data_IF_688588745927
#
_entry.id   IF_688588745927
#
_cell.length_a   1.000
_cell.length_b   1.000
_cell.length_c   1.000
_cell.angle_alpha   90.00
_cell.angle_beta   90.00
_cell.angle_gamma   90.00
#
_symmetry.space_group_name_H-M   'P 1'
#
loop_
_entity.id
_entity.type
_entity.pdbx_description
1 polymer ?
#
# COMPACT_ATOMS: atom_id res chain seq x y z
N UNK A 1 -40.16 -66.14 7.87
CA UNK A 1 -40.41 -66.16 9.10
C UNK A 1 -39.44 -64.85 9.63
N UNK A 2 -40.18 -63.82 10.15
CA UNK A 2 -39.75 -63.07 11.19
C UNK A 2 -39.10 -61.75 10.90
N UNK A 3 -39.67 -60.72 10.63
CA UNK A 3 -40.32 -60.13 11.73
C UNK A 3 -39.39 -58.61 12.00
N UNK A 4 -39.82 -57.59 11.62
CA UNK A 4 -40.65 -56.45 13.11
C UNK A 4 -39.24 -55.43 13.53
N UNK A 5 -39.27 -54.12 13.03
CA UNK A 5 -38.57 -52.80 13.73
C UNK A 5 -39.09 -51.93 13.03
N UNK A 6 -39.92 -51.42 13.42
CA UNK A 6 -40.14 -49.84 12.86
C UNK A 6 -38.92 -49.52 13.93
N UNK A 7 -38.47 -48.13 14.46
CA UNK A 7 -38.71 -47.01 14.99
C UNK A 7 -38.35 -45.09 14.02
N UNK A 8 -39.44 -44.74 13.88
CA UNK A 8 -39.41 -43.18 13.66
C UNK A 8 -38.63 -42.80 15.30
N UNK A 9 -37.71 -42.03 14.89
CA UNK A 9 -37.04 -40.66 15.52
C UNK A 9 -37.23 -39.30 14.72
N UNK A 10 -38.51 -38.76 15.19
CA UNK A 10 -38.22 -36.90 14.90
C UNK A 10 -36.75 -36.44 15.36
N UNK A 11 -36.31 -35.30 14.53
CA UNK A 11 -35.03 -34.62 14.86
C UNK A 11 -35.43 -33.22 13.92
N UNK A 12 -35.61 -32.86 15.17
CA UNK A 12 -36.07 -30.89 14.53
C UNK A 12 -34.64 -30.58 14.27
N UNK A 13 -34.71 -30.02 13.53
CA UNK A 13 -33.75 -28.52 13.17
C UNK A 13 -33.98 -27.42 13.95
N UNK A 14 -32.59 -27.12 14.24
CA UNK A 14 -32.81 -26.16 15.50
C UNK A 14 -32.66 -24.86 13.93
N UNK A 15 -33.46 -24.29 14.03
CA UNK A 15 -32.76 -22.81 13.43
C UNK A 15 -31.45 -21.78 13.71
N UNK A 16 -30.63 -21.46 12.69
CA UNK A 16 -29.70 -20.95 13.51
C UNK A 16 -29.74 -19.58 13.08
N UNK A 17 -30.49 -18.30 13.60
CA UNK A 17 -30.20 -17.46 13.63
C UNK A 17 -29.00 -16.57 13.11
N UNK A 18 -29.20 -16.24 11.46
CA UNK A 18 -27.78 -15.26 11.36
C UNK A 18 -27.70 -14.03 11.88
N UNK A 19 -27.01 -14.52 12.86
CA UNK A 19 -26.40 -12.37 13.52
C UNK A 19 -25.63 -12.23 12.86
N UNK A 20 -25.95 -11.04 12.04
CA UNK A 20 -25.24 -10.07 11.16
C UNK A 20 -24.30 -8.80 12.67
N UNK A 21 -23.08 -9.47 12.28
CA UNK A 21 -21.86 -8.84 13.26
C UNK A 21 -21.18 -8.44 11.72
N UNK A 22 -21.73 -6.87 11.17
CA UNK A 22 -20.90 -5.88 10.99
C UNK A 22 -19.44 -5.40 12.10
N UNK A 23 -18.86 -5.92 11.59
CA UNK A 23 -17.85 -5.79 12.53
C UNK A 23 -16.71 -4.86 11.39
N UNK A 24 -17.34 -3.41 11.49
CA UNK A 24 -16.51 -2.26 11.09
C UNK A 24 -15.17 -2.75 11.62
N UNK A 25 -13.87 -3.69 11.26
CA UNK A 25 -12.90 -3.44 11.33
C UNK A 25 -12.24 -1.90 10.58
N UNK A 26 -12.40 -0.70 11.61
CA UNK A 26 -11.29 0.35 11.54
C UNK A 26 -10.00 0.18 11.82
N UNK A 27 -9.13 -0.53 11.80
CA UNK A 27 -7.67 -0.52 12.38
C UNK A 27 -7.06 -1.01 11.69
N UNK A 28 -6.25 0.39 11.23
CA UNK A 28 -5.23 0.40 10.48
C UNK A 28 -4.02 -0.96 11.40
N UNK A 29 -3.71 -1.77 11.01
CA UNK A 29 -3.06 -3.17 11.38
C UNK A 29 -1.29 -2.60 10.89
N UNK A 30 -0.11 -3.34 11.73
CA UNK A 30 0.73 -2.79 11.97
C UNK A 30 1.41 -3.11 10.44
N UNK A 31 1.41 -4.06 9.51
CA UNK A 31 1.23 -4.60 8.13
C UNK A 31 0.92 -3.73 7.16
N UNK A 32 -0.53 -2.73 7.79
CA UNK A 32 -0.49 -1.54 6.36
C UNK A 32 0.50 -0.54 6.46
N UNK A 33 1.88 -0.43 7.62
CA UNK A 33 2.22 0.14 7.66
C UNK A 33 4.06 -0.27 6.93
N UNK A 34 4.14 -2.22 6.74
CA UNK A 34 5.49 -2.60 6.34
C UNK A 34 5.65 -2.46 4.45
N UNK A 35 5.21 -1.45 4.22
CA UNK A 35 5.65 -0.85 2.55
C UNK A 35 5.77 0.67 2.66
N UNK A 36 5.20 0.84 3.62
CA UNK A 36 5.18 2.54 3.50
C UNK A 36 3.77 3.36 2.86
N UNK A 37 2.77 2.53 3.11
CA UNK A 37 1.50 2.88 2.28
C UNK A 37 0.89 2.42 3.28
N UNK A 38 -0.33 3.58 3.15
CA UNK A 38 -1.44 4.11 4.31
C UNK A 38 -2.83 4.05 3.17
N UNK A 39 -3.68 3.08 2.96
CA UNK A 39 -4.97 3.67 2.45
C UNK A 39 -5.95 4.43 3.43
N UNK A 40 -6.73 5.48 3.26
CA UNK A 40 -7.80 5.84 4.36
C UNK A 40 -8.87 6.86 3.37
N UNK A 41 -9.53 6.07 3.32
CA UNK A 41 -10.78 6.91 2.47
C UNK A 41 -10.28 6.80 0.93
N UNK A 42 -10.77 8.10 0.06
CA UNK A 42 -10.32 7.89 -1.24
C UNK A 42 -8.49 8.42 -1.57
N UNK A 43 -7.67 8.67 -0.59
CA UNK A 43 -6.62 9.18 -0.28
C UNK A 43 -5.52 7.65 -0.22
N UNK A 44 -4.31 7.30 -1.27
CA UNK A 44 -3.58 6.81 -1.04
C UNK A 44 -2.33 7.41 -0.41
N UNK A 45 -1.94 7.33 0.76
CA UNK A 45 -0.57 7.94 1.49
C UNK A 45 0.80 6.91 1.23
N UNK A 46 2.09 6.92 0.61
CA UNK A 46 3.08 6.38 0.06
C UNK A 46 4.46 6.91 0.93
N UNK A 47 5.36 6.01 1.56
CA UNK A 47 6.29 6.99 2.18
C UNK A 47 7.29 6.18 1.33
N UNK A 48 8.34 7.30 1.07
CA UNK A 48 9.72 6.99 0.15
C UNK A 48 10.71 7.87 1.45
N UNK A 49 11.46 6.75 2.27
CA UNK A 49 12.12 6.99 3.42
C UNK A 49 13.29 6.28 3.01
N UNK A 50 14.65 7.14 3.45
CA UNK A 50 15.81 5.78 3.61
C UNK A 50 16.17 6.11 2.07
N UNK A 51 16.94 5.24 2.05
CA UNK A 51 17.71 5.05 0.42
C UNK A 51 17.00 4.08 -0.74
N UNK A 52 17.27 4.87 -1.81
CA UNK A 52 16.33 3.62 -2.54
C UNK A 52 17.35 2.70 -3.38
N UNK A 53 16.50 1.32 -3.00
CA UNK A 53 17.29 0.16 -2.98
C UNK A 53 16.81 -0.67 -4.79
N UNK A 54 17.37 -0.59 -5.28
CA UNK A 54 17.62 -1.25 -6.46
C UNK A 54 17.67 -2.90 -6.55
N UNK A 55 18.55 -3.22 -7.75
CA UNK A 55 18.49 -4.47 -8.18
C UNK A 55 19.55 -4.98 -7.14
N UNK A 56 20.48 -4.70 -6.12
CA UNK A 56 21.37 -4.95 -4.95
C UNK A 56 20.53 -4.73 -3.57
N UNK A 57 20.58 -5.71 -3.02
CA UNK A 57 19.70 -5.72 -1.33
C UNK A 57 21.24 -5.06 -0.98
N UNK A 58 20.21 -4.23 0.24
CA UNK A 58 20.95 -3.20 0.95
C UNK A 58 20.94 -3.90 2.55
N UNK A 59 22.08 -3.65 3.28
CA UNK A 59 21.93 -4.50 4.66
C UNK A 59 20.49 -4.38 5.06
N UNK A 60 20.36 -5.55 6.26
CA UNK A 60 18.82 -5.13 6.87
C UNK A 60 19.13 -4.31 7.75
N UNK A 61 20.00 -3.73 8.56
CA UNK A 61 19.97 -2.46 9.63
C UNK A 61 19.59 -1.00 8.51
N UNK A 62 20.03 -0.80 7.15
CA UNK A 62 19.40 -0.13 6.29
C UNK A 62 18.24 0.40 6.37
N UNK A 63 17.73 2.10 6.52
CA UNK A 63 16.32 1.77 6.05
C UNK A 63 16.04 2.30 4.32
N UNK A 64 15.48 1.61 4.06
CA UNK A 64 15.27 1.47 2.64
C UNK A 64 14.13 1.31 1.90
N UNK A 65 13.71 2.18 0.29
CA UNK A 65 12.32 2.24 0.24
C UNK A 65 12.97 0.93 -0.98
N UNK A 66 12.23 0.34 -1.22
CA UNK A 66 12.40 -1.16 -2.66
C UNK A 66 11.99 -1.26 -3.72
N UNK A 67 12.18 -0.84 -4.49
CA UNK A 67 11.63 -0.61 -5.82
C UNK A 67 10.64 -1.59 -6.82
N UNK A 68 10.97 -2.85 -6.28
CA UNK A 68 10.65 -3.87 -6.56
C UNK A 68 8.86 -3.96 -6.14
N UNK A 69 9.19 -3.28 -4.94
CA UNK A 69 7.97 -3.28 -3.65
C UNK A 69 6.79 -2.56 -4.32
N UNK A 70 7.54 -1.26 -4.45
CA UNK A 70 6.53 0.02 -4.85
C UNK A 70 6.19 -0.15 -6.12
N UNK A 71 6.86 -0.98 -7.51
CA UNK A 71 6.01 -0.89 -8.67
C UNK A 71 4.78 -1.68 -8.71
N UNK A 72 4.44 -2.75 -8.39
CA UNK A 72 3.56 -2.96 -8.53
C UNK A 72 2.02 -2.12 -7.06
N UNK A 73 2.65 -1.84 -6.93
CA UNK A 73 2.02 -0.66 -5.64
C UNK A 73 1.02 -0.11 -6.00
N UNK A 74 1.98 1.00 -7.00
CA UNK A 74 1.49 1.63 -7.90
C UNK A 74 1.00 1.17 -9.07
N UNK A 75 1.29 0.38 -9.73
CA UNK A 75 -0.15 -0.08 -10.63
C UNK A 75 -1.45 -1.09 -9.98
N UNK A 76 -0.99 -1.06 -8.86
CA UNK A 76 -2.48 -1.66 -8.24
C UNK A 76 -3.06 -0.32 -7.88
N UNK A 77 -2.94 0.84 -7.16
CA UNK A 77 -3.13 1.91 -7.12
C UNK A 77 -3.47 2.80 -8.06
N UNK A 78 -3.01 2.69 -9.09
CA UNK A 78 -3.92 3.13 -10.34
C UNK A 78 -4.80 2.54 -11.22
N UNK A 79 -4.77 1.12 -10.63
CA UNK A 79 -6.46 0.25 -11.07
C UNK A 79 -7.72 0.39 -9.94
N UNK A 80 -7.17 0.91 -8.73
CA UNK A 80 -7.89 0.77 -7.61
C UNK A 80 -9.04 2.14 -7.81
N UNK A 81 -10.36 1.21 -8.48
CA UNK A 81 -10.74 3.00 -8.35
C UNK A 81 -11.40 3.36 -7.51
N UNK A 82 -11.85 3.19 -6.07
CA UNK A 82 -11.71 3.87 -4.84
C UNK A 82 -11.01 5.03 -4.94
N UNK A 83 -9.46 4.80 -5.22
CA UNK A 83 -8.72 5.77 -4.54
C UNK A 83 -8.52 6.81 -5.37
N UNK A 84 -8.50 7.88 -5.01
CA UNK A 84 -8.53 9.38 -5.96
C UNK A 84 -7.10 9.79 -6.24
N UNK A 85 -6.42 9.62 -5.11
CA UNK A 85 -4.73 10.65 -5.70
C UNK A 85 -4.32 10.04 -4.66
N UNK A 86 -2.73 10.28 -4.61
CA UNK A 86 -1.64 9.87 -3.45
C UNK A 86 -1.08 10.71 -3.61
N UNK A 87 -0.06 10.66 -2.14
CA UNK A 87 0.19 11.36 -1.54
C UNK A 87 2.03 10.88 -1.38
N UNK A 88 2.78 10.82 -1.45
CA UNK A 88 4.26 10.99 -1.67
C UNK A 88 4.81 11.38 -0.94
N UNK A 89 4.79 10.62 0.36
CA UNK A 89 5.43 11.55 1.80
C UNK A 89 7.51 11.51 1.88
N UNK A 90 8.39 11.69 1.26
CA UNK A 90 9.31 11.95 1.47
C UNK A 90 10.58 12.18 2.08
N UNK A 91 11.84 11.63 2.19
CA UNK A 91 12.72 12.02 3.10
C UNK A 91 13.80 10.72 2.91
N UNK A 92 14.70 10.88 1.85
CA UNK A 92 15.41 9.99 1.37
C UNK A 92 16.82 10.50 0.75
N UNK A 93 17.98 10.26 0.82
CA UNK A 93 19.19 10.26 0.49
C UNK A 93 19.32 10.08 -1.10
N UNK A 94 19.06 9.93 -1.57
CA UNK A 94 18.84 9.35 -3.11
C UNK A 94 19.11 7.37 -3.11
N UNK A 95 19.55 7.00 -3.66
CA UNK A 95 20.51 5.67 -4.62
C UNK A 95 20.46 5.07 -5.40
N UNK A 96 19.77 3.74 -5.86
CA UNK A 96 19.73 3.58 -7.26
C UNK A 96 18.91 4.08 -7.96
N UNK A 97 20.36 4.78 -8.76
CA UNK A 97 19.73 5.69 -10.23
C UNK A 97 18.44 5.35 -11.42
N UNK A 98 18.97 3.54 -11.40
CA UNK A 98 18.00 3.13 -12.59
C UNK A 98 16.23 2.71 -12.02
N UNK A 99 16.76 2.36 -10.83
CA UNK A 99 15.07 2.08 -9.95
C UNK A 99 14.64 3.31 -9.39
N UNK A 100 14.96 3.91 -8.60
CA UNK A 100 15.08 5.86 -8.88
C UNK A 100 14.23 6.23 -10.07
N UNK A 101 14.39 6.21 -11.18
CA UNK A 101 13.97 6.61 -12.40
C UNK A 101 13.32 5.87 -13.05
N UNK A 102 13.02 4.69 -12.90
CA UNK A 102 11.94 3.35 -13.22
C UNK A 102 10.31 4.10 -12.13
N UNK A 103 10.85 4.48 -10.83
CA UNK A 103 9.78 4.80 -9.97
C UNK A 103 9.16 6.42 -10.67
N UNK A 104 9.98 7.18 -10.58
CA UNK A 104 9.44 8.42 -11.35
C UNK A 104 8.62 8.31 -12.62
N UNK A 105 8.99 7.60 -13.41
CA UNK A 105 8.31 7.05 -15.03
C UNK A 105 7.22 6.97 -14.04
N UNK A 106 6.97 5.79 -13.56
CA UNK A 106 5.68 5.04 -13.21
C UNK A 106 5.00 5.95 -12.53
N UNK A 107 5.32 7.26 -11.60
CA UNK A 107 5.00 8.04 -10.71
C UNK A 107 4.16 9.38 -12.38
N UNK A 108 4.72 9.63 -13.01
CA UNK A 108 4.79 10.77 -14.14
C UNK A 108 3.90 9.91 -14.79
N UNK A 109 3.66 8.93 -15.02
CA UNK A 109 2.65 7.72 -16.10
C UNK A 109 1.22 8.09 -15.48
N UNK A 110 0.94 8.20 -13.93
CA UNK A 110 0.01 7.90 -13.39
C UNK A 110 -1.37 8.81 -13.86
N UNK A 111 -2.16 8.40 -14.08
CA UNK A 111 -3.46 9.45 -14.15
C UNK A 111 -4.26 10.11 -13.54
N UNK A 112 -3.88 9.37 -11.82
CA UNK A 112 -4.13 9.83 -10.38
C UNK A 112 -3.82 11.23 -10.31
N UNK A 113 -4.66 12.72 -9.36
CA UNK A 113 -3.50 13.04 -9.40
C UNK A 113 -2.85 12.41 -8.45
N UNK A 114 -1.28 13.18 -8.37
CA UNK A 114 -0.01 12.84 -7.62
C UNK A 114 0.10 14.14 -6.97
N UNK A 115 0.62 13.74 -5.61
CA UNK A 115 1.13 14.97 -4.80
C UNK A 115 2.13 14.66 -4.22
N UNK A 116 3.91 15.08 -4.29
CA UNK A 116 4.69 14.91 -3.41
C UNK A 116 5.04 15.85 -2.13
N UNK A 117 5.40 15.76 -1.09
CA UNK A 117 6.02 16.20 0.56
C UNK A 117 6.65 15.81 0.80
N UNK A 118 7.91 16.57 0.44
CA UNK A 118 9.33 16.67 1.19
C UNK A 118 9.55 17.48 2.30
N UNK A 119 9.66 16.18 3.48
CA UNK A 119 9.54 16.52 4.72
C UNK A 119 10.95 16.57 5.56
N UNK A 120 12.36 16.34 4.98
CA UNK A 120 13.52 16.53 5.06
C UNK A 120 14.26 16.36 4.06
N UNK A 121 15.19 15.38 3.92
CA UNK A 121 16.18 15.13 2.64
C UNK A 121 15.37 14.95 1.60
N UNK A 122 15.51 15.31 -0.03
CA UNK A 122 15.46 14.28 -1.28
C UNK A 122 16.66 14.85 -2.32
N UNK A 123 17.63 14.11 -2.23
CA UNK A 123 19.02 14.00 -2.78
C UNK A 123 18.77 13.59 -3.74
N UNK A 124 19.79 13.62 -4.81
CA UNK A 124 20.29 12.92 -5.64
C UNK A 124 19.51 12.29 -6.62
N UNK A 125 19.09 10.82 -6.70
CA UNK A 125 17.79 10.29 -7.36
C UNK A 125 16.23 10.76 -6.81
N UNK A 126 16.05 11.73 -5.26
CA UNK A 126 15.10 11.72 -4.51
C UNK A 126 14.51 13.00 -5.67
N UNK A 127 15.66 13.69 -6.42
CA UNK A 127 14.91 14.96 -6.79
C UNK A 127 14.22 14.89 -7.76
N UNK A 128 14.67 14.11 -8.85
CA UNK A 128 13.48 13.59 -10.30
C UNK A 128 12.13 12.77 -9.59
N UNK A 129 12.55 11.67 -8.74
CA UNK A 129 11.23 10.99 -8.08
C UNK A 129 9.87 12.56 -7.17
N UNK A 130 10.53 13.43 -6.81
CA UNK A 130 10.19 14.60 -6.16
C UNK A 130 9.17 15.36 -6.93
N UNK A 131 10.00 15.78 -7.90
CA UNK A 131 9.51 16.09 -9.63
C UNK A 131 8.33 15.74 -9.95
N UNK A 132 8.24 14.51 -10.07
CA UNK A 132 7.34 13.40 -11.11
C UNK A 132 6.25 13.51 -10.43
N UNK A 133 5.77 14.15 -9.56
CA UNK A 133 4.26 14.13 -9.38
C UNK A 133 3.55 15.11 -10.13
N UNK A 134 2.55 15.44 -9.91
CA UNK A 134 1.75 17.05 -10.32
C UNK A 134 2.29 17.78 -9.53
N UNK A 135 2.00 17.73 -8.52
CA UNK A 135 2.42 19.07 -7.49
C UNK A 135 3.44 18.53 -6.09
N UNK A 136 4.37 19.27 -6.31
CA UNK A 136 5.63 19.31 -5.18
C UNK A 136 5.69 20.33 -3.97
N UNK A 137 5.36 19.55 -3.27
CA UNK A 137 5.70 20.49 -1.89
C UNK A 137 7.02 20.31 -0.58
N UNK A 138 7.79 21.53 -0.20
CA UNK A 138 8.68 21.08 -0.03
C UNK A 138 8.87 21.92 1.76
N UNK A 139 8.93 21.25 2.62
CA UNK A 139 8.69 22.09 3.85
C UNK A 139 9.88 23.19 4.67
N UNK A 140 9.89 23.95 4.96
CA UNK A 140 11.02 25.23 5.50
C UNK A 140 12.04 23.82 6.49
N UNK A 141 12.94 23.89 6.10
CA UNK A 141 14.15 23.10 7.36
C UNK A 141 14.93 24.42 7.94
#
# INVERSE_FOLDING_TARGET
>A
MNTIGNNESDNKKPDNEISDNEKSNNGNTADDYKDGAVTKNALQVITIIGEIEGHDNLPATSKATKYEHMLPKLAEIEMDKDIKGVLFIMNTVGGDVSAGLALAEMIASMKKPTVSLIIGDSHSIGVPLAVSTDYSFIVPT
#
